data_IF_269982502908
#
_entry.id   IF_269982502908
#
_cell.length_a   1.000
_cell.length_b   1.000
_cell.length_c   1.000
_cell.angle_alpha   90.00
_cell.angle_beta   90.00
_cell.angle_gamma   90.00
#
_symmetry.space_group_name_H-M   'P 1'
#
loop_
_entity.id
_entity.type
_entity.pdbx_description
1 polymer ?
#
# COMPACT_ATOMS: atom_id res chain seq x y z
N UNK A 1 3.26 7.80 -0.45
CA UNK A 1 4.35 7.66 0.88
C UNK A 1 3.60 6.39 1.88
N UNK A 2 4.71 6.49 2.08
CA UNK A 2 4.53 5.03 3.21
C UNK A 2 3.13 4.89 3.95
N UNK A 3 1.98 4.13 3.96
CA UNK A 3 0.82 4.07 4.65
C UNK A 3 1.22 3.59 5.86
N UNK A 4 0.56 4.64 7.07
CA UNK A 4 0.39 4.41 7.99
C UNK A 4 0.33 2.71 9.00
N UNK A 5 1.10 2.73 9.58
CA UNK A 5 1.19 1.31 10.41
C UNK A 5 1.34 1.19 11.84
N UNK A 6 0.16 0.66 12.02
CA UNK A 6 -0.60 0.45 13.34
C UNK A 6 -0.61 -0.90 13.52
N UNK A 7 -0.39 -1.26 15.18
CA UNK A 7 -1.12 -2.30 15.61
C UNK A 7 -1.86 -3.57 15.55
N UNK A 8 -3.14 -2.76 15.51
CA UNK A 8 -4.61 -3.47 14.79
C UNK A 8 -4.63 -2.38 13.52
N UNK A 9 -5.11 -3.48 12.60
CA UNK A 9 -5.40 -2.52 11.15
C UNK A 9 -6.71 -3.54 10.47
N UNK A 10 -7.50 -2.47 9.94
CA UNK A 10 -8.08 -3.40 8.86
C UNK A 10 -7.43 -3.26 7.62
N UNK A 11 -7.80 -4.96 7.36
CA UNK A 11 -6.88 -5.27 5.87
C UNK A 11 -8.24 -6.04 4.94
N UNK A 12 -8.41 -5.97 3.81
CA UNK A 12 -9.12 -6.61 2.92
C UNK A 12 -8.11 -7.45 2.14
N UNK A 13 -8.58 -8.84 2.30
CA UNK A 13 -8.16 -9.90 1.31
C UNK A 13 -9.01 -9.79 0.38
N UNK A 14 -8.68 -9.92 -0.50
CA UNK A 14 -9.33 -10.07 -2.05
C UNK A 14 -8.59 -10.85 -3.01
N UNK A 15 -9.93 -11.51 -3.92
CA UNK A 15 -9.46 -12.09 -4.63
C UNK A 15 -9.99 -11.88 -6.04
N UNK A 16 -8.60 -11.81 -7.23
CA UNK A 16 -9.22 -11.58 -8.73
C UNK A 16 -10.61 -12.50 -9.10
N UNK A 17 -11.63 -11.45 -9.66
CA UNK A 17 -12.42 -12.42 -10.16
C UNK A 17 -12.51 -12.51 -11.91
N UNK A 18 -11.64 -11.87 -12.56
CA UNK A 18 -11.19 -11.86 -13.58
C UNK A 18 -9.81 -12.37 -14.18
N UNK A 19 -10.23 -13.04 -15.34
CA UNK A 19 -8.52 -14.00 -15.69
C UNK A 19 -8.18 -13.04 -17.09
N UNK A 20 -8.84 -12.03 -17.66
CA UNK A 20 -8.66 -11.22 -18.36
C UNK A 20 -8.75 -9.95 -17.85
N UNK A 21 -7.74 -8.97 -17.96
CA UNK A 21 -7.35 -7.68 -17.46
C UNK A 21 -8.86 -6.80 -18.53
N UNK A 22 -9.24 -5.56 -17.73
CA UNK A 22 -10.97 -4.80 -18.71
C UNK A 22 -9.78 -3.71 -18.40
N UNK A 23 -10.27 -3.08 -20.16
CA UNK A 23 -9.62 -1.42 -19.90
C UNK A 23 -9.93 -0.44 -19.00
N UNK A 24 -9.55 0.01 -18.36
CA UNK A 24 -10.11 0.78 -17.36
C UNK A 24 -9.11 3.00 -18.20
N UNK A 25 -8.80 2.85 -19.19
CA UNK A 25 -8.45 4.38 -19.73
C UNK A 25 -7.25 3.82 -20.97
N UNK A 26 -6.72 4.88 -21.13
CA UNK A 26 -6.17 4.76 -22.79
C UNK A 26 -4.77 3.60 -22.56
N UNK A 27 -4.04 3.70 -21.51
CA UNK A 27 -3.19 2.78 -21.18
C UNK A 27 -3.29 1.69 -19.79
N UNK A 28 -4.58 1.59 -18.85
CA UNK A 28 -4.58 1.22 -17.71
C UNK A 28 -5.41 0.02 -18.12
N UNK A 29 -5.34 -0.99 -17.42
CA UNK A 29 -5.70 -2.69 -17.41
C UNK A 29 -5.76 -2.52 -15.92
N UNK A 30 -7.73 -2.68 -15.64
CA UNK A 30 -8.04 -3.33 -14.32
C UNK A 30 -8.30 -4.37 -13.91
N UNK A 31 -8.31 -4.84 -12.59
CA UNK A 31 -8.63 -6.39 -12.23
C UNK A 31 -10.27 -6.15 -11.45
N UNK A 32 -10.68 -7.17 -11.39
CA UNK A 32 -11.89 -7.02 -10.64
C UNK A 32 -11.69 -7.85 -9.32
N UNK A 33 -11.61 -7.52 -8.26
CA UNK A 33 -11.02 -7.66 -6.92
C UNK A 33 -12.88 -8.09 -5.86
N UNK A 34 -13.10 -8.88 -5.61
CA UNK A 34 -13.79 -9.42 -4.74
C UNK A 34 -13.15 -9.25 -2.88
N UNK A 35 -13.39 -9.05 -2.16
CA UNK A 35 -12.37 -8.97 -0.74
C UNK A 35 -13.68 -8.81 0.87
N UNK A 36 -13.16 -9.52 1.01
CA UNK A 36 -13.77 -9.78 2.80
C UNK A 36 -12.36 -8.56 3.66
N UNK A 37 -12.94 -7.80 4.59
CA UNK A 37 -12.28 -7.16 5.63
C UNK A 37 -12.30 -7.94 7.11
N UNK A 38 -10.92 -7.76 7.23
CA UNK A 38 -10.80 -8.66 8.33
C UNK A 38 -9.92 -7.64 9.50
N UNK A 39 -9.88 -7.48 10.33
CA UNK A 39 -9.00 -7.25 11.41
C UNK A 39 -7.33 -7.79 11.49
N UNK A 40 -6.65 -7.38 11.31
CA UNK A 40 -5.05 -7.58 11.34
C UNK A 40 -4.57 -7.30 12.45
N UNK A 41 -3.95 -7.45 13.52
CA UNK A 41 -3.26 -7.50 14.82
C UNK A 41 -1.63 -7.78 14.50
N UNK A 42 -0.96 -6.95 14.60
CA UNK A 42 0.54 -7.54 14.27
C UNK A 42 1.23 -7.82 16.12
N UNK A 43 2.24 -8.55 15.30
CA UNK A 43 2.69 -8.64 16.94
C UNK A 43 3.76 -7.43 17.75
N UNK A 44 4.38 -7.80 19.57
CA UNK A 44 4.84 -6.70 19.61
C UNK A 44 6.17 -6.68 18.79
N UNK A 45 6.68 -5.66 19.43
CA UNK A 45 7.92 -5.07 19.12
C UNK A 45 9.25 -6.11 19.41
N UNK A 46 9.66 -6.96 18.82
CA UNK A 46 11.08 -7.91 19.56
C UNK A 46 10.13 -9.35 19.77
N UNK A 47 8.83 -9.57 18.96
CA UNK A 47 8.04 -10.78 18.89
C UNK A 47 8.61 -11.01 17.32
N UNK A 48 8.37 -12.28 17.30
CA UNK A 48 8.77 -13.09 16.07
C UNK A 48 7.26 -12.50 14.94
N UNK A 49 7.48 -12.89 13.92
CA UNK A 49 6.58 -12.41 13.01
C UNK A 49 5.54 -13.49 12.76
N UNK A 50 4.20 -13.30 13.07
CA UNK A 50 2.92 -14.10 13.32
C UNK A 50 2.58 -14.64 11.82
N UNK A 51 2.04 -15.61 11.97
CA UNK A 51 1.34 -16.52 10.63
C UNK A 51 -0.07 -16.21 10.95
N UNK A 52 -0.52 -15.54 9.69
CA UNK A 52 -2.05 -15.73 9.81
C UNK A 52 -2.79 -16.65 8.55
N UNK A 53 -3.31 -17.19 9.09
CA UNK A 53 -4.07 -18.61 7.93
C UNK A 53 -5.00 -17.81 7.56
N UNK A 54 -5.64 -17.62 6.38
CA UNK A 54 -6.89 -16.85 5.94
C UNK A 54 -7.36 -18.04 4.72
N UNK A 55 -8.38 -18.47 4.64
CA UNK A 55 -9.03 -19.16 4.12
C UNK A 55 -9.99 -18.43 2.64
N UNK A 56 -9.64 -18.15 1.60
CA UNK A 56 -10.39 -17.44 0.41
C UNK A 56 -11.33 -18.17 0.35
N UNK A 57 -12.84 -16.50 0.61
CA UNK A 57 -13.97 -16.79 0.50
C UNK A 57 -14.77 -17.66 -1.03
N UNK A 58 -14.22 -17.19 -2.18
CA UNK A 58 -14.19 -17.15 -3.67
C UNK A 58 -13.29 -18.75 -3.62
N UNK A 59 -12.56 -19.07 -3.64
CA UNK A 59 -11.78 -20.54 -4.35
C UNK A 59 -11.56 -21.16 -3.06
N UNK A 60 -11.65 -21.38 -1.80
CA UNK A 60 -11.69 -22.03 -0.87
C UNK A 60 -10.24 -22.13 -0.65
N UNK A 61 -9.51 -22.01 -1.33
CA UNK A 61 -7.71 -21.74 -1.10
C UNK A 61 -7.12 -21.24 0.18
N UNK A 62 -6.42 -22.12 0.96
CA UNK A 62 -5.91 -21.61 2.28
C UNK A 62 -4.50 -20.73 2.32
N UNK A 63 -4.83 -19.64 2.42
CA UNK A 63 -3.46 -18.09 2.04
C UNK A 63 -3.09 -18.35 3.67
N UNK A 64 -1.57 -18.04 3.70
CA UNK A 64 -0.56 -18.33 4.75
C UNK A 64 0.18 -16.21 4.77
N UNK A 65 -0.51 -15.90 5.14
CA UNK A 65 0.58 -14.34 5.42
C UNK A 65 1.21 -14.58 6.68
N UNK A 66 2.14 -13.87 6.19
CA UNK A 66 3.43 -13.37 7.39
C UNK A 66 3.41 -11.60 7.92
N UNK A 67 2.88 -11.58 9.31
CA UNK A 67 2.56 -10.42 9.67
C UNK A 67 3.50 -9.83 10.81
N UNK A 68 4.46 -8.83 10.09
CA UNK A 68 5.79 -8.40 11.03
C UNK A 68 5.00 -7.39 11.71
N UNK A 69 5.65 -6.84 13.07
CA UNK A 69 5.92 -6.18 14.00
C UNK A 69 5.95 -4.53 13.25
N UNK A 70 5.48 -3.54 14.04
CA UNK A 70 5.70 -2.17 13.66
C UNK A 70 6.83 -1.78 13.34
N UNK A 71 7.38 -2.19 14.47
CA UNK A 71 8.71 -1.56 14.13
C UNK A 71 10.35 -2.48 13.01
N UNK A 72 9.61 -3.69 13.05
CA UNK A 72 10.17 -4.83 11.91
C UNK A 72 9.44 -4.47 10.65
N UNK A 73 8.51 -3.75 10.10
CA UNK A 73 7.69 -3.07 8.92
C UNK A 73 8.85 -1.83 8.89
N UNK A 74 8.69 -0.70 10.07
CA UNK A 74 9.45 0.26 9.76
C UNK A 74 10.73 -0.21 9.35
N UNK A 75 11.46 -0.61 9.91
CA UNK A 75 13.04 -1.03 9.56
C UNK A 75 12.99 -2.18 8.20
N UNK A 76 12.15 -2.78 7.79
CA UNK A 76 12.09 -3.32 6.29
C UNK A 76 11.76 -1.92 5.19
N UNK A 77 10.83 -0.79 5.71
CA UNK A 77 10.41 0.46 4.68
C UNK A 77 11.64 1.29 4.72
N UNK A 78 12.90 1.09 5.52
CA UNK A 78 13.86 2.03 5.56
C UNK A 78 14.81 1.46 4.58
N UNK A 79 14.80 -0.10 4.53
CA UNK A 79 15.95 -0.43 4.07
C UNK A 79 15.53 -0.57 2.46
N UNK A 80 14.10 -0.80 2.47
CA UNK A 80 14.02 -0.47 0.55
C UNK A 80 13.85 1.36 -0.14
N UNK A 81 13.87 1.95 1.03
CA UNK A 81 14.27 2.77 0.95
C UNK A 81 15.65 3.52 0.59
N UNK A 82 16.43 2.91 1.31
CA UNK A 82 17.95 3.22 1.13
C UNK A 82 18.28 2.43 -0.27
N UNK A 83 17.54 1.57 -0.52
CA UNK A 83 17.85 0.35 -1.92
C UNK A 83 17.80 1.14 -2.65
N UNK A 84 16.10 2.28 -2.86
CA UNK A 84 15.84 2.81 -3.76
C UNK A 84 16.90 4.12 -4.16
N UNK A 85 17.34 4.70 -2.85
CA UNK A 85 18.19 5.99 -3.07
C UNK A 85 19.56 5.25 -3.85
N UNK A 86 19.88 4.55 -3.08
CA UNK A 86 21.50 3.52 -4.11
C UNK A 86 21.14 3.80 -5.63
N UNK A 87 19.95 3.06 -5.61
CA UNK A 87 19.66 3.01 -7.56
C UNK A 87 19.48 4.13 -8.41
N UNK A 88 19.01 5.18 -7.45
CA UNK A 88 18.97 6.53 -8.00
C UNK A 88 20.49 7.06 -8.14
N UNK A 89 21.01 6.99 -6.95
CA UNK A 89 23.11 7.26 -7.38
C UNK A 89 23.47 6.63 -8.33
N UNK A 90 23.05 5.80 -8.48
CA UNK A 90 23.89 4.75 -10.07
C UNK A 90 23.02 5.01 -11.31
N UNK A 91 21.89 5.56 -11.27
CA UNK A 91 21.28 5.87 -12.22
C UNK A 91 21.95 7.19 -12.99
N UNK A 92 21.88 8.33 -12.06
CA UNK A 92 23.13 9.34 -12.26
C UNK A 92 24.28 9.72 -11.88
N UNK A 93 25.02 8.14 -11.75
CA UNK A 93 26.53 8.54 -12.01
C UNK A 93 26.98 7.52 -13.44
N UNK A 94 25.67 7.00 -13.98
CA UNK A 94 25.47 6.41 -15.81
C UNK A 94 25.18 7.62 -15.98
N UNK A 95 24.56 8.92 -16.07
CA UNK A 95 24.26 10.14 -16.66
C UNK A 95 25.43 10.83 -16.74
N UNK A 96 26.01 10.69 -15.50
CA UNK A 96 27.63 11.61 -15.40
C UNK A 96 28.54 10.84 -16.32
N UNK A 97 28.62 9.59 -16.36
CA UNK A 97 29.62 8.72 -17.02
C UNK A 97 29.02 9.06 -18.74
N UNK A 98 28.22 9.32 -19.01
CA UNK A 98 27.55 9.67 -20.18
C UNK A 98 27.93 10.96 -20.61
N UNK A 99 27.91 11.91 -20.03
CA UNK A 99 28.69 13.20 -19.95
C UNK A 99 30.24 13.31 -20.49
N UNK A 100 30.91 12.36 -19.71
CA UNK A 100 32.04 12.42 -19.87
C UNK A 100 32.67 11.63 -20.53
N UNK A 101 31.42 10.83 -21.61
CA UNK A 101 31.95 10.12 -22.89
C UNK A 101 31.88 8.45 -22.41
N UNK A 102 31.73 8.04 -21.74
CA UNK A 102 31.91 6.88 -21.28
C UNK A 102 30.43 6.21 -21.69
N UNK A 103 30.94 6.03 -23.35
CA UNK A 103 29.88 5.27 -24.07
C UNK A 103 29.19 3.82 -23.72
N UNK A 104 29.94 3.48 -23.28
CA UNK A 104 29.29 1.81 -22.85
C UNK A 104 29.20 1.31 -21.62
N UNK A 105 29.84 2.30 -20.00
CA UNK A 105 29.48 2.15 -18.95
C UNK A 105 28.39 2.72 -18.84
N UNK A 106 28.37 4.36 -18.96
CA UNK A 106 27.26 5.41 -18.97
C UNK A 106 25.68 4.63 -19.00
N UNK A 107 25.30 4.17 -20.23
CA UNK A 107 24.00 3.67 -20.68
C UNK A 107 23.73 2.25 -19.66
N UNK A 108 24.71 1.17 -19.56
CA UNK A 108 24.65 0.62 -19.09
C UNK A 108 24.09 0.70 -17.43
N UNK A 109 25.12 1.64 -16.77
CA UNK A 109 24.89 1.97 -15.01
C UNK A 109 23.34 2.72 -15.22
N UNK A 110 23.16 3.66 -16.43
CA UNK A 110 21.64 4.28 -16.14
C UNK A 110 20.48 3.69 -16.33
N UNK A 111 20.57 2.35 -17.55
CA UNK A 111 19.24 1.23 -17.27
C UNK A 111 19.35 0.33 -16.25
N UNK A 112 20.95 -0.10 -15.55
CA UNK A 112 20.53 -0.77 -14.51
C UNK A 112 19.84 0.19 -12.99
N UNK A 113 20.54 0.87 -12.74
CA UNK A 113 19.86 1.79 -12.18
C UNK A 113 18.12 2.51 -12.04
N UNK A 114 18.14 2.96 -13.95
CA UNK A 114 16.51 2.86 -13.66
C UNK A 114 15.71 1.38 -13.41
N UNK A 115 15.75 0.63 -14.24
CA UNK A 115 15.22 -0.45 -13.91
C UNK A 115 15.24 -0.98 -12.66
N UNK A 116 16.04 -1.41 -11.46
CA UNK A 116 16.38 -1.45 -10.77
C UNK A 116 15.70 -0.73 -9.52
N UNK A 117 16.06 0.41 -9.45
CA UNK A 117 15.01 1.53 -9.09
C UNK A 117 13.80 1.52 -9.36
N UNK A 118 13.01 1.27 -10.36
CA UNK A 118 11.93 1.28 -10.79
C UNK A 118 10.80 -0.47 -9.53
N UNK A 119 11.66 -1.50 -10.09
CA UNK A 119 11.66 -2.32 -9.04
C UNK A 119 11.38 -2.53 -7.75
N UNK A 120 12.53 -1.84 -7.43
CA UNK A 120 12.94 -1.64 -5.51
C UNK A 120 12.30 -0.55 -5.14
N UNK A 121 11.62 0.38 -5.89
CA UNK A 121 10.73 1.56 -5.28
C UNK A 121 9.80 1.47 -5.67
N UNK A 122 8.96 0.41 -6.72
CA UNK A 122 7.76 -0.16 -6.77
C UNK A 122 7.00 -0.75 -4.80
N UNK A 123 8.51 -1.75 -5.14
CA UNK A 123 7.92 -2.53 -3.59
C UNK A 123 8.47 -1.56 -2.32
N UNK A 124 9.20 -0.85 -2.42
CA UNK A 124 9.29 -0.29 -0.86
C UNK A 124 7.51 0.62 -1.25
N UNK A 125 6.99 1.01 -2.02
CA UNK A 125 5.86 1.94 -1.72
C UNK A 125 4.67 0.93 -1.24
N UNK A 126 4.83 -0.28 -1.56
CA UNK A 126 3.53 -1.95 -1.08
C UNK A 126 4.61 -2.25 0.16
N UNK A 127 5.26 -2.16 0.64
CA UNK A 127 5.79 -2.91 1.77
C UNK A 127 5.00 -1.94 3.03
N UNK A 128 4.15 -2.96 3.12
CA UNK A 128 3.09 -2.75 4.37
C UNK A 128 3.14 -3.84 5.82
N UNK A 129 4.59 -4.48 5.75
CA UNK A 129 4.86 -5.66 6.78
C UNK A 129 3.87 -6.66 6.57
N UNK A 130 3.56 -7.20 5.07
CA UNK A 130 2.80 -8.56 5.08
C UNK A 130 3.26 -8.42 3.70
N UNK A 131 3.77 -10.06 4.14
CA UNK A 131 4.10 -10.95 3.25
C UNK A 131 3.31 -12.02 3.21
N UNK A 132 3.36 -13.20 1.86
CA UNK A 132 2.89 -14.39 1.32
C UNK A 132 2.26 -14.91 0.54
N UNK A 133 1.52 -15.89 0.60
CA UNK A 133 0.88 -16.79 -0.57
C UNK A 133 -0.02 -15.18 -1.49
N UNK A 134 0.22 -14.78 -2.58
CA UNK A 134 -0.32 -13.66 -2.89
C UNK A 134 -0.15 -12.16 -3.25
N UNK A 135 0.55 -11.90 -2.09
CA UNK A 135 1.51 -11.14 -2.12
C UNK A 135 2.79 -10.65 -2.60
N UNK A 136 3.18 -11.00 -4.15
CA UNK A 136 4.28 -11.35 -4.52
C UNK A 136 4.14 -10.27 -5.34
N UNK A 137 5.95 -9.85 -4.79
CA UNK A 137 6.13 -8.25 -5.88
C UNK A 137 5.40 -8.10 -7.27
N UNK A 138 5.13 -6.61 -7.66
CA UNK A 138 4.33 -6.53 -8.59
C UNK A 138 4.76 -6.76 -9.89
N UNK A 139 5.26 -7.68 -10.24
CA UNK A 139 5.67 -8.46 -11.77
C UNK A 139 4.55 -8.83 -12.10
N UNK A 140 3.81 -9.52 -10.73
CA UNK A 140 2.76 -10.44 -11.29
C UNK A 140 1.43 -9.90 -11.28
N UNK A 141 0.50 -10.45 -11.61
CA UNK A 141 -0.63 -9.61 -11.15
C UNK A 141 -1.64 -10.70 -10.30
N UNK A 142 -1.70 -10.91 -8.92
CA UNK A 142 -1.97 -11.27 -7.97
C UNK A 142 -3.19 -11.99 -7.87
N UNK A 143 -3.47 -13.58 -7.99
CA UNK A 143 -4.99 -14.13 -7.47
C UNK A 143 -5.49 -13.76 -6.38
N UNK A 144 -4.56 -13.47 -5.43
CA UNK A 144 -5.25 -12.94 -4.07
C UNK A 144 -3.91 -12.11 -3.54
N UNK A 145 -5.12 -10.71 -3.22
CA UNK A 145 -4.28 -9.74 -3.09
C UNK A 145 -4.78 -9.21 -1.34
N UNK A 146 -3.41 -8.41 -0.47
CA UNK A 146 -4.11 -8.34 0.85
C UNK A 146 -3.86 -7.08 0.94
N UNK A 147 -4.58 -5.84 1.16
CA UNK A 147 -4.63 -4.30 1.11
C UNK A 147 -5.03 -4.46 2.67
N UNK A 148 -4.05 -3.61 3.15
CA UNK A 148 -4.22 -2.44 4.32
C UNK A 148 -5.07 -1.72 4.02
N UNK A 149 -6.06 -1.38 5.21
CA UNK A 149 -6.99 -0.15 5.33
C UNK A 149 -6.06 0.73 5.73
N UNK A 150 -5.71 2.25 5.56
CA UNK A 150 -5.45 2.88 6.83
C UNK A 150 -6.19 3.12 7.66
N UNK A 151 -5.28 3.37 8.73
CA UNK A 151 -6.17 3.49 10.44
C UNK A 151 -6.83 4.76 10.18
N UNK A 152 -7.76 5.20 10.71
CA UNK A 152 -8.41 6.52 11.04
C UNK A 152 -7.64 7.51 11.47
N UNK A 153 -7.56 8.41 11.01
CA UNK A 153 -6.88 9.91 11.97
C UNK A 153 -7.47 9.63 13.35
N UNK A 154 -6.33 9.84 14.73
CA UNK A 154 -6.32 10.00 15.37
C UNK A 154 -7.13 11.16 16.34
N UNK A 155 -8.68 10.81 17.18
CA UNK A 155 -9.29 12.09 17.44
C UNK A 155 -10.47 12.10 16.39
N UNK A 156 -10.35 12.02 15.47
CA UNK A 156 -11.38 11.68 14.04
C UNK A 156 -12.00 10.89 14.18
N UNK A 157 -13.16 10.31 14.54
CA UNK A 157 -14.15 9.24 14.53
C UNK A 157 -15.21 8.87 13.10
N UNK A 158 -15.20 7.78 12.26
CA UNK A 158 -16.39 7.90 11.10
C UNK A 158 -17.96 8.70 11.30
N UNK A 159 -18.18 9.76 10.31
CA UNK A 159 -19.03 10.67 10.58
C UNK A 159 -20.40 10.06 9.54
N UNK A 160 -21.34 8.96 10.74
CA UNK A 160 -22.13 7.88 10.43
C UNK A 160 -23.50 8.19 10.70
N UNK A 161 -24.40 8.97 10.13
CA UNK A 161 -25.71 8.74 10.49
C UNK A 161 -26.49 7.47 11.21
N UNK A 162 -26.66 7.60 12.40
CA UNK A 162 -26.93 6.34 12.99
C UNK A 162 -28.63 5.82 12.64
N UNK A 163 -28.84 6.46 12.35
CA UNK A 163 -30.45 6.59 11.72
C UNK A 163 -31.14 5.67 10.24
N UNK A 164 -29.53 6.68 9.10
CA UNK A 164 -30.30 6.19 7.42
C UNK A 164 -28.94 5.38 7.38
N UNK A 165 -27.70 5.48 7.89
CA UNK A 165 -26.23 4.51 7.34
C UNK A 165 -25.55 5.62 6.50
N UNK A 166 -25.87 6.94 6.15
CA UNK A 166 -25.07 7.79 5.05
C UNK A 166 -23.81 8.04 6.10
N UNK A 167 -22.39 7.87 5.46
CA UNK A 167 -21.69 8.07 5.83
C UNK A 167 -20.84 9.29 5.06
N UNK A 168 -20.36 10.36 5.67
CA UNK A 168 -19.73 11.31 5.21
C UNK A 168 -17.92 11.19 4.88
N UNK A 169 -17.72 10.96 3.89
CA UNK A 169 -16.46 10.63 3.58
C UNK A 169 -15.39 11.95 3.64
N UNK A 170 -13.95 11.84 3.55
CA UNK A 170 -12.91 12.79 3.74
C UNK A 170 -11.61 12.34 3.46
N UNK A 171 -10.74 13.10 2.76
CA UNK A 171 -9.33 12.08 2.83
C UNK A 171 -9.06 11.70 3.85
N UNK A 172 -8.62 10.75 4.24
CA UNK A 172 -7.90 9.91 5.33
C UNK A 172 -6.42 9.83 5.27
N UNK A 173 -5.74 9.75 4.25
CA UNK A 173 -4.43 9.62 3.60
C UNK A 173 -3.78 9.68 4.72
N UNK A 174 -2.96 8.70 5.60
CA UNK A 174 -2.07 9.20 6.45
C UNK A 174 -0.85 9.99 5.90
N UNK A 175 -0.37 10.32 4.33
CA UNK A 175 0.73 10.28 3.87
C UNK A 175 0.46 12.07 3.58
N UNK A 176 -1.06 12.85 3.78
CA UNK A 176 -1.54 13.75 4.00
C UNK A 176 -0.85 14.84 4.93
N UNK A 177 -0.93 16.14 5.14
CA UNK A 177 -0.62 17.02 6.07
C UNK A 177 -1.44 16.72 7.23
N UNK A 178 -1.23 16.69 8.79
CA UNK A 178 -2.27 16.76 9.70
C UNK A 178 -3.24 17.98 9.81
N UNK A 179 -2.59 19.01 9.33
CA UNK A 179 -3.68 20.27 9.31
C UNK A 179 -4.71 20.21 8.00
N UNK A 180 -4.36 19.83 6.62
CA UNK A 180 -4.87 19.33 5.76
C UNK A 180 -6.20 18.29 5.89
N UNK A 181 -5.66 17.05 6.21
CA UNK A 181 -6.85 16.40 6.75
C UNK A 181 -7.42 16.75 7.84
N UNK A 182 -7.34 17.71 9.04
CA UNK A 182 -8.53 17.93 10.05
C UNK A 182 -9.09 19.41 9.27
N UNK A 183 -8.48 20.26 8.35
CA UNK A 183 -9.57 21.28 7.52
C UNK A 183 -10.85 20.08 6.54
N UNK A 184 -10.31 19.36 6.05
CA UNK A 184 -11.22 18.15 5.62
C UNK A 184 -12.52 17.79 6.22
N UNK A 185 -12.02 16.99 7.54
CA UNK A 185 -12.80 16.55 8.41
C UNK A 185 -13.59 17.38 8.60
N UNK A 186 -13.57 18.71 9.68
CA UNK A 186 -13.67 19.97 10.00
C UNK A 186 -15.37 20.43 8.66
N UNK A 187 -14.56 20.06 7.58
CA UNK A 187 -15.51 20.55 6.31
C UNK A 187 -16.64 19.49 6.38
N UNK A 188 -16.10 17.89 6.49
CA UNK A 188 -17.13 17.16 5.92
C UNK A 188 -17.91 16.72 7.06
N UNK A 189 -17.63 17.41 8.41
CA UNK A 189 -18.43 17.41 10.12
C UNK A 189 -19.44 18.87 9.70
N UNK A 190 -18.98 19.47 8.90
CA UNK A 190 -20.65 20.59 8.60
C UNK A 190 -20.91 19.82 7.77
N UNK A 191 -21.17 19.41 6.39
CA UNK A 191 -21.73 18.63 5.57
C UNK A 191 -22.89 17.98 6.25
N UNK A 192 -22.42 17.14 6.97
CA UNK A 192 -22.59 15.83 7.97
C UNK A 192 -24.13 16.21 9.17
N UNK A 193 -23.30 18.03 9.26
CA UNK A 193 -24.54 18.56 9.82
C UNK A 193 -25.80 18.95 9.60
N UNK A 194 -25.53 19.12 8.50
CA UNK A 194 -26.25 19.63 7.49
C UNK A 194 -27.51 18.35 7.08
N UNK A 195 -27.02 17.27 6.96
CA UNK A 195 -27.68 15.87 6.82
C UNK A 195 -29.13 16.05 7.72
N UNK A 196 -30.03 15.47 6.43
CA UNK A 196 -31.27 15.13 7.24
C UNK A 196 -31.40 13.77 6.58
N UNK A 197 -31.82 12.87 7.11
CA UNK A 197 -31.96 10.92 6.95
C UNK A 197 -33.61 11.03 6.51
N UNK A 198 -33.42 11.11 5.23
CA UNK A 198 -34.90 10.62 4.89
C UNK A 198 -35.69 8.90 4.89
#
# INVERSE_FOLDING_TARGET
MPLGIAKKQQAVVSHRMNFLGQSSGPSTVSWKYQGVKRELVRPDDGQPATRLPVRCGECAEELTFTVHSVAATRRRQGYWRAATWACVVLFLAGVAGLIAGQVVWGPVAMALGFVAGWIIGSTAAEEVGVTGHGNAVRLTIPKHHIALTEPPPEGMPELVCARCGHQEDFPQGSHLRKSYVQQRYQDAQARFAKHRCR
#
